data_IF_382564816015
#
_entry.id   IF_382564816015
#
_cell.length_a   1.000
_cell.length_b   1.000
_cell.length_c   1.000
_cell.angle_alpha   90.00
_cell.angle_beta   90.00
_cell.angle_gamma   90.00
#
_symmetry.space_group_name_H-M   'P 1'
#
loop_
_entity.id
_entity.type
_entity.pdbx_description
1 polymer ?
#
# COMPACT_ATOMS: atom_id res chain seq x y z
N UNK A 1 -17.80 -3.57 -9.37
CA UNK A 1 -16.77 -3.96 -9.52
C UNK A 1 -16.06 -4.68 -8.34
N UNK A 2 -15.03 -5.91 -9.00
CA UNK A 2 -15.05 -6.66 -8.11
C UNK A 2 -13.28 -5.76 -7.43
N UNK A 3 -13.55 -6.77 -6.08
CA UNK A 3 -12.62 -6.07 -5.34
C UNK A 3 -11.66 -7.16 -4.12
N UNK A 4 -10.53 -6.88 -3.66
CA UNK A 4 -10.19 -7.87 -2.73
C UNK A 4 -10.22 -7.68 -1.43
N UNK A 5 -9.96 -8.10 -0.32
CA UNK A 5 -9.88 -7.91 1.25
C UNK A 5 -8.12 -8.27 1.22
N UNK A 6 -7.42 -7.41 1.74
CA UNK A 6 -6.15 -8.03 2.04
C UNK A 6 -6.06 -7.80 3.88
N UNK A 7 -5.54 -8.59 4.46
CA UNK A 7 -5.58 -8.47 5.74
C UNK A 7 -3.78 -8.82 6.38
N UNK A 8 -2.91 -7.59 6.82
CA UNK A 8 -1.68 -7.60 6.36
C UNK A 8 -1.03 -8.50 8.09
N UNK A 9 -0.10 -8.79 7.89
CA UNK A 9 0.63 -9.55 9.10
C UNK A 9 0.96 -8.42 10.30
N UNK A 10 0.77 -7.16 9.67
CA UNK A 10 1.27 -6.17 10.85
C UNK A 10 -0.33 -5.41 11.16
N UNK A 11 -1.03 -6.39 10.57
CA UNK A 11 -3.05 -6.16 11.18
C UNK A 11 -3.64 -4.94 10.52
N UNK A 12 -2.63 -4.21 9.59
CA UNK A 12 -3.76 -3.29 8.53
C UNK A 12 -4.49 -4.13 7.44
N UNK A 13 -6.21 -4.02 7.81
CA UNK A 13 -6.94 -4.35 6.34
C UNK A 13 -7.05 -3.31 5.25
N UNK A 14 -6.95 -3.84 4.19
CA UNK A 14 -7.13 -3.09 2.37
C UNK A 14 -7.89 -3.73 1.68
N UNK A 15 -8.80 -3.04 1.10
CA UNK A 15 -9.85 -3.27 0.17
C UNK A 15 -9.38 -2.83 -1.19
N UNK A 16 -8.68 -3.51 -1.95
CA UNK A 16 -8.49 -3.36 -3.67
C UNK A 16 -9.16 -3.62 -4.67
N UNK A 17 -9.34 -2.68 -5.45
CA UNK A 17 -10.29 -3.05 -6.75
C UNK A 17 -8.94 -3.60 -7.78
N UNK A 18 -10.08 -4.93 -8.08
CA UNK A 18 -9.00 -5.64 -9.21
C UNK A 18 -8.60 -4.79 -10.32
N UNK A 19 -9.19 -3.52 -10.58
CA UNK A 19 -8.54 -2.71 -11.58
C UNK A 19 -7.49 -2.05 -11.33
N UNK A 20 -6.79 -1.84 -10.24
CA UNK A 20 -5.99 -1.10 -9.21
C UNK A 20 -4.63 -1.84 -9.67
N UNK A 21 -5.25 -3.27 -9.40
CA UNK A 21 -3.87 -4.56 -9.84
C UNK A 21 -3.75 -4.23 -11.55
N UNK A 22 -4.29 -3.81 -12.46
CA UNK A 22 -4.30 -4.00 -13.86
C UNK A 22 -4.39 -2.26 -14.50
N UNK A 23 -2.50 -1.97 -13.71
CA UNK A 23 -2.61 -0.76 -13.57
C UNK A 23 -0.78 -0.76 -13.90
N UNK A 24 -0.27 -0.38 -15.35
CA UNK A 24 1.08 -0.44 -15.95
C UNK A 24 1.72 0.20 -14.99
N UNK A 25 1.30 1.46 -14.80
CA UNK A 25 1.84 2.70 -14.25
C UNK A 25 1.99 2.51 -12.81
N UNK A 26 1.15 1.72 -12.26
CA UNK A 26 1.43 0.87 -10.78
C UNK A 26 2.56 0.02 -10.46
N UNK A 27 2.49 -0.72 -11.49
CA UNK A 27 3.74 -1.43 -11.97
C UNK A 27 5.22 -0.80 -11.85
N UNK A 28 5.16 -0.12 -12.87
CA UNK A 28 6.46 0.81 -13.03
C UNK A 28 7.16 1.81 -12.09
N UNK A 29 6.07 2.10 -10.51
CA UNK A 29 6.22 2.83 -9.59
C UNK A 29 6.79 1.84 -8.65
N UNK A 30 6.10 0.68 -8.57
CA UNK A 30 6.57 -0.42 -7.55
C UNK A 30 8.10 -0.86 -8.62
N UNK A 31 8.33 -0.72 -9.68
CA UNK A 31 9.53 -0.98 -9.89
C UNK A 31 10.91 -0.36 -9.27
N UNK A 32 10.55 0.75 -9.33
CA UNK A 32 11.32 2.33 -9.08
C UNK A 32 11.36 2.26 -7.82
N UNK A 33 10.04 2.17 -7.08
CA UNK A 33 10.39 2.04 -5.16
C UNK A 33 11.74 1.15 -5.32
N UNK A 34 11.42 -0.24 -5.58
CA UNK A 34 12.45 -1.56 -5.20
C UNK A 34 13.79 -1.27 -5.26
N UNK A 35 13.99 -0.06 -6.40
CA UNK A 35 15.19 0.44 -7.15
C UNK A 35 15.63 1.63 -6.10
N UNK A 36 15.32 2.09 -5.28
CA UNK A 36 15.30 2.56 -4.29
C UNK A 36 14.29 4.06 -4.40
N UNK A 37 13.67 4.73 -5.25
CA UNK A 37 12.97 5.76 -5.24
C UNK A 37 12.02 6.03 -4.36
N UNK A 38 12.22 5.84 -2.85
CA UNK A 38 11.20 5.42 -1.97
C UNK A 38 9.96 6.42 -1.71
N UNK A 39 10.47 7.58 -2.26
CA UNK A 39 9.34 8.59 -2.03
C UNK A 39 8.19 8.22 -3.11
N UNK A 40 8.23 7.40 -4.27
CA UNK A 40 6.80 6.67 -4.93
C UNK A 40 5.88 6.09 -3.94
N UNK A 41 5.85 5.71 -2.69
CA UNK A 41 5.09 5.09 -1.61
C UNK A 41 4.49 5.92 -1.37
N UNK A 42 4.23 7.24 -1.57
CA UNK A 42 2.82 7.76 -1.57
C UNK A 42 1.74 7.63 -2.74
N UNK A 43 2.55 8.07 -3.91
CA UNK A 43 1.82 7.89 -5.19
C UNK A 43 1.53 6.07 -5.03
N UNK A 44 1.96 5.04 -5.03
CA UNK A 44 1.74 4.02 -4.89
C UNK A 44 0.55 3.79 -3.99
N UNK A 45 0.45 4.07 -2.98
CA UNK A 45 -0.58 3.99 -1.77
C UNK A 45 -1.70 4.49 -2.81
N UNK A 46 -1.82 5.84 -3.08
CA UNK A 46 -2.68 6.41 -3.66
C UNK A 46 -3.39 5.85 -5.03
N UNK A 47 -2.64 4.96 -5.84
CA UNK A 47 -2.81 4.17 -7.29
C UNK A 47 -3.33 2.88 -6.78
N UNK A 48 -3.17 2.23 -5.47
CA UNK A 48 -3.41 0.97 -4.89
C UNK A 48 -4.47 1.31 -4.31
N UNK A 49 -5.22 1.96 -3.12
CA UNK A 49 -5.71 1.94 -2.44
C UNK A 49 -6.83 2.92 -2.32
N UNK A 50 -6.45 4.40 -2.89
CA UNK A 50 -7.69 5.33 -3.26
C UNK A 50 -7.38 6.57 -1.66
N UNK A 51 -7.36 7.32 -2.13
CA UNK A 51 -7.05 8.70 -0.98
C UNK A 51 -7.86 8.24 0.68
N UNK A 52 -9.16 7.50 0.17
CA UNK A 52 -9.75 7.66 1.74
C UNK A 52 -8.70 5.97 2.38
N UNK A 53 -8.74 5.22 1.54
CA UNK A 53 -7.83 4.31 2.76
C UNK A 53 -6.16 4.41 2.45
N UNK A 54 -5.40 5.47 1.82
CA UNK A 54 -4.22 6.42 2.00
C UNK A 54 -4.53 6.75 3.50
N UNK A 55 -5.13 7.80 3.88
CA UNK A 55 -5.78 8.16 5.40
C UNK A 55 -5.42 7.15 6.41
N UNK A 56 -6.17 5.89 6.11
CA UNK A 56 -6.27 5.26 6.96
C UNK A 56 -4.76 4.73 7.08
N UNK A 57 -4.56 4.00 6.24
CA UNK A 57 -2.85 3.66 5.97
C UNK A 57 -1.84 4.41 7.16
N UNK A 58 -1.92 5.90 6.50
CA UNK A 58 -1.44 6.64 7.36
C UNK A 58 -1.58 6.84 8.81
N UNK A 59 -2.76 6.95 8.95
CA UNK A 59 -3.06 6.61 10.95
C UNK A 59 -2.30 5.45 11.05
N UNK A 60 -2.82 4.22 10.76
CA UNK A 60 -2.22 3.11 11.40
C UNK A 60 -0.58 3.12 11.63
N UNK A 61 -0.14 3.81 10.50
CA UNK A 61 1.54 3.90 10.65
C UNK A 61 2.27 5.07 11.60
N UNK A 62 1.32 5.86 11.65
CA UNK A 62 1.73 7.11 12.52
C UNK A 62 2.06 6.59 14.18
N UNK A 63 3.29 7.46 14.77
CA UNK A 63 4.02 7.13 15.77
C UNK A 63 2.89 8.46 16.54
N UNK A 64 2.30 7.59 17.74
CA UNK A 64 1.67 7.81 18.86
C UNK A 64 2.28 9.35 19.32
N UNK A 65 3.81 9.25 19.39
CA UNK A 65 4.79 10.11 20.22
C UNK A 65 5.03 11.19 19.32
N UNK A 66 5.44 11.15 18.42
CA UNK A 66 6.36 12.52 16.88
C UNK A 66 5.56 12.39 15.86
N UNK A 67 3.70 11.93 15.67
CA UNK A 67 3.00 12.31 15.31
C UNK A 67 3.62 12.47 13.63
N UNK A 68 4.35 11.54 13.33
CA UNK A 68 4.63 11.40 12.00
C UNK A 68 4.37 10.10 11.24
N UNK A 69 4.20 9.79 10.19
CA UNK A 69 3.73 8.56 9.39
C UNK A 69 5.18 8.15 8.96
N UNK A 70 5.54 6.93 9.61
CA UNK A 70 6.89 6.29 9.31
C UNK A 70 6.67 6.08 7.66
N UNK A 71 7.80 5.91 7.14
CA UNK A 71 7.75 5.38 5.70
C UNK A 71 8.29 4.16 5.92
N UNK A 72 9.03 3.88 6.74
CA UNK A 72 9.75 2.37 6.95
C UNK A 72 8.14 1.37 7.03
N UNK A 73 7.32 1.70 7.85
CA UNK A 73 6.39 1.30 8.22
C UNK A 73 5.08 1.31 7.14
N UNK A 74 4.92 2.59 6.61
CA UNK A 74 4.32 2.16 5.14
C UNK A 74 4.75 1.32 4.31
N UNK A 75 6.34 1.23 3.87
CA UNK A 75 6.61 0.34 2.91
C UNK A 75 6.61 -1.06 3.56
N UNK A 76 6.56 -1.60 4.48
CA UNK A 76 6.44 -2.61 5.06
C UNK A 76 4.72 -3.26 4.65
N UNK A 77 3.83 -2.33 5.17
CA UNK A 77 2.53 -3.01 4.60
C UNK A 77 2.46 -3.00 2.97
N UNK A 78 3.02 -2.19 2.47
CA UNK A 78 2.55 -2.41 0.97
C UNK A 78 3.84 -3.75 0.51
N UNK A 79 4.38 -3.86 1.22
CA UNK A 79 5.38 -5.28 0.87
C UNK A 79 3.92 -6.48 1.37
N UNK A 80 3.83 -6.39 2.80
CA UNK A 80 2.58 -7.67 3.27
C UNK A 80 1.82 -7.42 2.20
N UNK A 81 1.38 -6.52 1.60
CA UNK A 81 0.21 -6.46 0.57
C UNK A 81 0.06 -7.39 -0.55
N UNK A 82 1.66 -6.70 -1.43
CA UNK A 82 1.88 -7.59 -2.53
C UNK A 82 2.17 -9.01 -2.86
N UNK A 83 2.86 -9.55 -1.40
CA UNK A 83 3.06 -10.23 -1.44
C UNK A 83 2.20 -11.33 -0.32
N UNK A 84 0.86 -10.74 -0.42
CA UNK A 84 -0.04 -11.82 0.44
C UNK A 84 -1.05 -12.37 -0.64
N UNK A 85 -1.28 -13.85 -0.23
CA UNK A 85 -1.77 -14.70 -0.60
C UNK A 85 -3.72 -14.63 -1.48
N UNK A 86 -3.92 -13.53 -0.77
CA UNK A 86 -5.10 -12.82 -1.37
C UNK A 86 -5.34 -12.71 -2.92
N UNK A 87 -3.72 -11.66 -3.02
CA UNK A 87 -3.56 -11.21 -4.34
C UNK A 87 -3.36 -12.43 -5.02
N UNK A 88 -2.24 -13.30 -4.92
CA UNK A 88 -2.20 -14.40 -5.81
C UNK A 88 -2.96 -15.49 -6.15
N UNK A 89 -3.55 -15.58 -7.14
CA UNK A 89 -4.14 -16.83 -7.69
C UNK A 89 -3.46 -17.08 -8.18
#
# INVERSE_FOLDING_TARGET
MDSITVKTKSGFEAVIGVEALDDMELLEDLARMDAGEQWLAARVVVRLLGAEQKKKLYDFCRDPQTKRVSVTKVSEVLSELFTSKDLKK
#
